data_IF_818513887733
#
_entry.id   IF_818513887733
#
_cell.length_a   1.000
_cell.length_b   1.000
_cell.length_c   1.000
_cell.angle_alpha   90.00
_cell.angle_beta   90.00
_cell.angle_gamma   90.00
#
_symmetry.space_group_name_H-M   'P 1'
#
loop_
_entity.id
_entity.type
_entity.pdbx_description
1 polymer ?
#
# COMPACT_ATOMS: atom_id res chain seq x y z
N UNK A 1 -6.70 19.15 -1.09
CA UNK A 1 -6.92 18.22 -1.63
C UNK A 1 -7.81 17.86 -2.82
N UNK A 2 -7.79 18.24 -4.28
CA UNK A 2 -9.09 18.33 -4.98
C UNK A 2 -8.96 16.45 -5.65
N UNK A 3 -10.28 16.19 -5.79
CA UNK A 3 -10.55 14.57 -6.83
C UNK A 3 -11.15 15.17 -8.18
N UNK A 4 -10.40 14.14 -9.14
CA UNK A 4 -11.22 14.19 -10.32
C UNK A 4 -11.93 12.54 -10.63
N UNK A 5 -13.20 12.91 -10.94
CA UNK A 5 -13.86 11.49 -11.81
C UNK A 5 -13.10 11.66 -13.61
N UNK A 6 -13.05 10.21 -13.25
CA UNK A 6 -12.75 9.87 -15.03
C UNK A 6 -13.45 10.36 -16.30
N UNK A 7 -13.91 11.74 -16.12
CA UNK A 7 -15.05 12.72 -16.88
C UNK A 7 -14.39 13.18 -18.70
N UNK A 8 -13.07 13.22 -18.10
CA UNK A 8 -12.25 13.73 -19.50
C UNK A 8 -11.40 12.92 -20.02
N UNK A 9 -11.71 13.65 -21.56
CA UNK A 9 -10.70 12.94 -22.24
C UNK A 9 -8.76 13.40 -22.35
N UNK A 10 -8.51 13.45 -21.10
CA UNK A 10 -7.15 13.55 -20.29
C UNK A 10 -6.85 12.70 -19.18
N UNK A 11 -7.65 11.73 -18.86
CA UNK A 11 -7.42 10.56 -18.11
C UNK A 11 -6.22 10.14 -17.98
N UNK A 12 -5.15 10.19 -17.08
CA UNK A 12 -3.72 8.96 -17.19
C UNK A 12 -4.34 7.22 -17.24
N UNK A 13 -3.92 6.74 -18.03
CA UNK A 13 -4.07 5.23 -17.64
C UNK A 13 -3.64 4.50 -16.29
N UNK A 14 -2.73 5.51 -15.83
CA UNK A 14 -2.73 5.74 -14.23
C UNK A 14 -4.11 6.03 -13.22
N UNK A 15 -5.27 6.37 -13.67
CA UNK A 15 -6.32 6.09 -12.95
C UNK A 15 -6.39 4.87 -12.36
N UNK A 16 -6.66 4.92 -10.74
CA UNK A 16 -6.81 3.92 -9.94
C UNK A 16 -8.50 3.76 -9.34
N UNK A 17 -9.22 3.08 -9.83
CA UNK A 17 -10.75 2.79 -9.72
C UNK A 17 -11.25 4.39 -10.36
N UNK A 18 -11.10 4.58 -11.67
CA UNK A 18 -11.35 6.13 -12.52
C UNK A 18 -11.26 7.18 -11.62
N UNK A 19 -10.20 7.44 -10.41
CA UNK A 19 -10.34 8.37 -9.69
C UNK A 19 -8.63 8.86 -9.53
N UNK A 20 -8.13 9.88 -9.70
CA UNK A 20 -6.97 10.35 -9.50
C UNK A 20 -6.68 11.26 -8.42
N UNK A 21 -5.70 11.46 -7.67
CA UNK A 21 -5.74 12.55 -6.57
C UNK A 21 -4.47 13.23 -7.64
N UNK A 22 -4.71 15.30 -7.19
CA UNK A 22 -4.11 16.42 -7.70
C UNK A 22 -3.88 16.99 -6.49
N UNK A 23 -2.12 16.39 -6.33
CA UNK A 23 -1.74 17.53 -5.04
C UNK A 23 -0.73 18.95 -6.00
N UNK A 24 -0.75 19.95 -5.49
CA UNK A 24 0.28 21.17 -5.50
C UNK A 24 1.42 20.89 -6.25
N UNK A 25 2.11 20.17 -5.21
CA UNK A 25 3.38 19.50 -5.49
C UNK A 25 3.29 18.04 -5.65
N UNK A 26 4.31 17.31 -6.20
CA UNK A 26 5.23 16.23 -6.15
C UNK A 26 5.67 15.90 -4.50
N UNK A 27 6.35 17.12 -4.15
CA UNK A 27 6.76 16.96 -2.77
C UNK A 27 5.51 16.77 -1.55
N UNK A 28 4.25 17.40 -1.68
CA UNK A 28 2.94 17.13 -1.31
C UNK A 28 2.62 15.96 -0.91
N UNK A 29 2.58 14.99 -2.46
CA UNK A 29 2.22 13.76 -2.14
C UNK A 29 2.99 12.79 -2.08
N UNK A 30 4.28 13.10 -1.79
CA UNK A 30 5.54 12.34 -0.97
C UNK A 30 5.16 12.20 0.39
N UNK A 31 4.70 13.75 1.19
CA UNK A 31 4.83 13.51 2.45
C UNK A 31 3.41 12.84 2.88
N UNK A 32 2.42 12.89 2.11
CA UNK A 32 0.92 12.40 2.47
C UNK A 32 0.95 10.44 2.08
N UNK A 33 1.85 10.38 0.98
CA UNK A 33 2.16 8.95 1.06
C UNK A 33 2.81 8.16 2.51
N UNK A 34 3.68 9.23 2.80
CA UNK A 34 4.63 8.63 3.92
C UNK A 34 3.78 8.49 5.25
N UNK A 35 2.95 9.60 4.99
CA UNK A 35 2.05 9.49 6.21
C UNK A 35 0.93 8.19 6.30
N UNK A 36 0.68 7.82 5.00
CA UNK A 36 -0.27 6.59 4.34
C UNK A 36 0.43 5.29 5.42
N UNK A 37 1.64 5.43 4.62
CA UNK A 37 2.17 4.66 5.25
C UNK A 37 2.84 3.88 6.40
N UNK A 38 3.14 5.22 6.89
CA UNK A 38 3.34 4.80 8.45
C UNK A 38 1.67 4.51 9.21
N UNK A 39 0.38 4.66 9.14
CA UNK A 39 -0.92 4.85 9.16
C UNK A 39 -0.92 2.77 8.86
N UNK A 40 -0.44 2.37 7.89
CA UNK A 40 -0.67 1.18 6.67
C UNK A 40 -0.18 0.06 8.13
N UNK A 41 1.45 0.62 8.17
CA UNK A 41 2.28 -0.32 9.35
C UNK A 41 1.47 -0.37 10.46
N UNK A 42 1.12 0.86 11.29
CA UNK A 42 0.30 0.84 12.53
C UNK A 42 -0.91 -0.18 12.80
N UNK A 43 -2.16 0.02 11.01
CA UNK A 43 -3.02 -0.84 11.04
C UNK A 43 -2.59 -2.54 11.02
N UNK A 44 -1.52 -2.57 10.03
CA UNK A 44 -1.02 -3.99 9.81
C UNK A 44 -0.44 -4.43 11.47
N UNK A 45 0.06 -4.14 11.97
CA UNK A 45 -0.18 -3.95 13.21
C UNK A 45 -1.40 -4.72 14.15
N UNK A 46 -2.21 -3.38 14.07
CA UNK A 46 -3.48 -4.12 15.00
C UNK A 46 -4.33 -5.01 14.17
N UNK A 47 -3.93 -5.08 13.21
CA UNK A 47 -4.88 -6.74 12.14
C UNK A 47 -4.45 -7.90 12.76
N UNK A 48 -2.74 -8.12 12.89
CA UNK A 48 -2.22 -9.04 13.55
C UNK A 48 -2.08 -9.54 14.72
N UNK A 49 -2.14 -8.29 15.54
CA UNK A 49 -2.32 -8.96 16.85
C UNK A 49 -3.55 -9.21 17.53
N UNK A 50 -4.73 -8.74 16.75
CA UNK A 50 -6.07 -8.73 17.21
C UNK A 50 -6.32 -10.13 16.54
N UNK A 51 -5.73 -10.52 15.32
CA UNK A 51 -5.87 -12.11 15.09
C UNK A 51 -5.47 -12.97 15.21
N UNK A 52 -4.12 -12.75 16.18
CA UNK A 52 -3.55 -13.70 16.70
C UNK A 52 -4.36 -14.39 18.15
N UNK A 53 -4.51 -12.76 18.47
CA UNK A 53 -5.45 -12.79 20.19
C UNK A 53 -6.91 -13.81 19.88
N UNK A 54 -7.38 -13.43 19.12
CA UNK A 54 -8.54 -14.26 18.91
C UNK A 54 -8.82 -15.42 18.02
N UNK A 55 -7.62 -15.71 17.45
CA UNK A 55 -7.24 -17.02 17.43
C UNK A 55 -6.70 -18.07 18.63
N UNK A 56 -5.98 -17.87 19.72
CA UNK A 56 -5.64 -18.31 20.71
C UNK A 56 -6.69 -18.04 21.87
N UNK A 57 -8.14 -17.29 21.73
CA UNK A 57 -9.05 -17.38 23.01
C UNK A 57 -9.89 -18.52 22.36
N UNK A 58 -9.75 -18.99 21.13
CA UNK A 58 -10.53 -20.48 20.82
C UNK A 58 -9.81 -21.37 20.92
N UNK A 59 -8.36 -21.89 21.67
CA UNK A 59 -7.77 -23.26 21.83
C UNK A 59 -8.35 -23.52 22.91
N UNK A 60 -9.06 -24.73 22.92
CA UNK A 60 -9.33 -25.48 24.26
C UNK A 60 -7.98 -26.19 24.35
N UNK A 61 -7.94 -25.92 25.87
CA UNK A 61 -6.91 -26.66 26.73
C UNK A 61 -5.48 -25.37 27.30
N UNK A 62 -5.46 -24.35 26.72
CA UNK A 62 -4.43 -23.40 27.45
C UNK A 62 -5.68 -21.98 27.90
N UNK A 63 -6.13 -22.84 29.43
CA UNK A 63 -6.38 -21.88 30.20
C UNK A 63 -5.19 -21.12 30.93
N UNK A 64 -5.07 -19.73 30.52
CA UNK A 64 -4.23 -18.40 31.33
C UNK A 64 -2.92 -18.51 30.19
N UNK A 65 -3.33 -17.76 29.00
CA UNK A 65 -2.35 -16.95 28.29
C UNK A 65 -3.36 -15.66 27.44
N UNK A 66 -2.95 -14.59 28.33
CA UNK A 66 -3.51 -13.22 27.61
C UNK A 66 -4.76 -12.51 27.53
N UNK A 67 -5.42 -11.65 27.92
CA UNK A 67 -5.15 -10.56 29.17
C UNK A 67 -6.28 -10.18 29.39
N UNK A 68 -6.56 -9.53 30.44
CA UNK A 68 -7.93 -9.00 31.53
C UNK A 68 -8.18 -7.62 30.91
N UNK A 69 -7.78 -7.19 29.67
CA UNK A 69 -7.35 -5.82 29.17
C UNK A 69 -8.51 -5.64 27.68
N UNK A 70 -8.65 -6.79 27.07
CA UNK A 70 -9.73 -6.33 25.80
C UNK A 70 -10.68 -7.62 25.57
N UNK A 71 -12.23 -7.60 25.84
CA UNK A 71 -13.02 -8.60 25.19
C UNK A 71 -12.89 -8.78 23.92
N UNK A 72 -13.24 -10.23 23.17
CA UNK A 72 -13.31 -10.69 21.96
C UNK A 72 -14.20 -10.05 21.05
N UNK A 73 -15.14 -8.98 21.56
CA UNK A 73 -15.88 -8.15 20.82
C UNK A 73 -14.93 -6.85 20.30
N UNK A 74 -14.30 -6.45 21.23
CA UNK A 74 -13.18 -5.40 20.79
C UNK A 74 -12.19 -6.22 20.18
N UNK A 75 -11.95 -6.94 20.30
CA UNK A 75 -10.54 -7.55 19.15
C UNK A 75 -11.43 -7.91 18.28
N UNK A 76 -12.48 -8.18 18.08
CA UNK A 76 -13.00 -8.48 16.55
C UNK A 76 -12.93 -6.99 15.91
N UNK A 77 -13.94 -5.93 16.45
CA UNK A 77 -13.95 -4.98 16.40
C UNK A 77 -12.36 -4.05 15.64
N UNK A 78 -11.28 -4.26 16.41
CA UNK A 78 -10.02 -3.83 15.98
C UNK A 78 -9.45 -4.26 14.71
N UNK A 79 -10.17 -6.09 14.66
CA UNK A 79 -9.40 -6.57 13.20
C UNK A 79 -9.89 -5.98 12.04
N UNK A 80 -11.51 -6.16 12.10
CA UNK A 80 -12.44 -5.55 11.18
C UNK A 80 -12.50 -4.07 10.80
N UNK A 81 -12.20 -2.90 11.87
CA UNK A 81 -11.60 -1.45 11.79
C UNK A 81 -10.10 -1.45 10.71
N UNK A 82 -9.42 -2.11 11.42
CA UNK A 82 -7.75 -2.46 10.83
C UNK A 82 -7.60 -2.48 9.08
N UNK A 83 -8.48 -3.96 8.90
CA UNK A 83 -9.14 -4.28 7.78
C UNK A 83 -9.95 -3.55 6.76
N UNK A 84 -11.00 -2.26 7.07
CA UNK A 84 -11.63 -1.71 6.59
C UNK A 84 -10.26 -0.06 6.05
N UNK A 85 -9.79 0.08 7.13
CA UNK A 85 -8.84 1.07 7.06
C UNK A 85 -7.34 1.12 6.42
N UNK A 86 -6.80 -0.20 6.12
CA UNK A 86 -6.46 -0.57 5.59
C UNK A 86 -6.79 -0.48 3.64
N UNK A 87 -7.85 -0.60 3.35
CA UNK A 87 -8.77 -0.81 1.95
C UNK A 87 -8.90 0.71 1.56
N UNK A 88 -8.77 1.46 2.64
CA UNK A 88 -8.93 2.95 2.06
C UNK A 88 -7.84 3.71 2.04
N UNK A 89 -6.62 2.99 2.99
CA UNK A 89 -5.09 3.76 2.06
C UNK A 89 -4.50 2.99 1.34
N UNK A 90 -4.75 1.51 0.70
CA UNK A 90 -4.41 1.42 -0.38
C UNK A 90 -4.83 1.98 -1.61
N UNK A 91 -6.61 2.36 -1.57
CA UNK A 91 -7.00 3.27 -2.34
C UNK A 91 -6.55 4.49 -2.98
N UNK A 92 -6.26 5.14 -1.35
CA UNK A 92 -5.95 6.01 -1.55
C UNK A 92 -4.04 6.73 -2.07
N UNK A 93 -3.64 5.46 -1.63
CA UNK A 93 -2.00 5.44 -2.05
C UNK A 93 -1.92 5.20 -3.71
N UNK A 94 -2.67 4.49 -3.89
CA UNK A 94 -2.81 4.27 -5.88
C UNK A 94 -3.50 5.34 -6.52
N UNK A 95 -4.58 5.81 -6.04
CA UNK A 95 -4.77 7.47 -6.42
C UNK A 95 -3.83 8.35 -6.61
N UNK A 96 -2.64 7.84 -5.62
CA UNK A 96 -1.72 9.16 -5.58
C UNK A 96 -0.89 8.89 -7.18
N UNK A 97 -1.03 7.88 -7.73
CA UNK A 97 0.36 7.77 -8.32
C UNK A 97 0.63 8.33 -9.43
N UNK A 98 -0.67 8.90 -10.42
CA UNK A 98 -0.18 9.67 -11.65
C UNK A 98 0.38 10.56 -10.61
N UNK A 99 0.45 11.65 -9.63
CA UNK A 99 0.97 12.43 -9.41
C UNK A 99 2.90 12.68 -9.72
N UNK A 100 3.09 11.19 -9.88
CA UNK A 100 4.15 11.25 -10.41
C UNK A 100 4.51 10.73 -12.08
N UNK A 101 3.79 11.44 -12.75
CA UNK A 101 4.32 11.16 -14.22
C UNK A 101 4.56 12.68 -14.68
N UNK A 102 5.27 12.58 -15.65
CA UNK A 102 5.60 13.69 -16.43
C UNK A 102 4.30 14.04 -17.15
N UNK A 103 4.08 15.54 -16.99
CA UNK A 103 2.75 16.36 -17.17
C UNK A 103 2.82 16.66 -18.99
N UNK A 104 3.69 15.83 -20.10
CA UNK A 104 3.63 16.06 -21.52
C UNK A 104 4.46 15.02 -21.99
N UNK A 105 3.96 13.73 -20.97
CA UNK A 105 4.76 12.41 -21.62
C UNK A 105 3.36 12.02 -22.73
N UNK A 106 3.18 11.86 -24.00
CA UNK A 106 2.42 11.14 -24.44
C UNK A 106 2.48 9.94 -24.06
N UNK A 107 1.80 9.12 -23.45
CA UNK A 107 2.20 7.75 -22.91
C UNK A 107 2.27 7.40 -21.12
N UNK A 108 2.16 8.61 -20.51
CA UNK A 108 2.20 8.54 -18.94
C UNK A 108 3.58 8.02 -18.24
N UNK A 109 4.73 8.54 -18.63
CA UNK A 109 5.94 8.09 -18.22
C UNK A 109 5.97 8.80 -16.82
N UNK A 110 6.72 7.66 -16.16
CA UNK A 110 6.76 8.12 -14.83
C UNK A 110 8.29 9.22 -14.40
N UNK A 111 7.96 10.12 -13.97
CA UNK A 111 9.30 11.35 -13.62
C UNK A 111 9.96 10.29 -12.26
N UNK A 112 11.34 10.92 -12.06
CA UNK A 112 12.53 10.20 -11.11
C UNK A 112 12.07 10.46 -9.76
N UNK A 113 11.22 11.54 -9.74
CA UNK A 113 10.37 11.32 -8.55
C UNK A 113 9.78 10.44 -7.93
N UNK A 114 9.08 9.59 -8.76
CA UNK A 114 8.45 8.34 -8.55
C UNK A 114 8.99 7.16 -8.10
N UNK A 115 10.45 7.39 -8.12
CA UNK A 115 11.59 6.25 -6.96
C UNK A 115 10.78 6.24 -5.54
N UNK A 116 10.56 7.03 -5.02
CA UNK A 116 9.78 6.91 -3.82
C UNK A 116 8.39 6.29 -3.73
N UNK A 117 8.22 5.80 -5.16
CA UNK A 117 6.62 4.77 -4.85
C UNK A 117 6.93 3.47 -4.90
N UNK A 118 8.67 2.97 -5.14
CA UNK A 118 8.74 1.82 -4.93
C UNK A 118 8.41 1.10 -3.86
N UNK A 119 8.90 1.70 -2.62
CA UNK A 119 8.78 0.85 -0.90
C UNK A 119 7.17 1.14 -1.28
N UNK A 120 6.38 2.04 -1.15
CA UNK A 120 5.01 1.89 -1.07
C UNK A 120 4.43 0.65 -1.89
N UNK A 121 4.75 0.78 -2.99
CA UNK A 121 3.84 -0.42 -3.92
C UNK A 121 4.34 -1.95 -3.49
N UNK A 122 5.55 -2.04 -3.58
CA UNK A 122 6.23 -3.38 -2.82
C UNK A 122 5.47 -3.93 -2.17
N UNK A 123 4.71 -2.90 -0.85
CA UNK A 123 4.07 -3.52 0.21
C UNK A 123 2.54 -3.33 -0.33
N UNK A 124 2.06 -2.37 -1.26
CA UNK A 124 0.90 -3.42 -1.78
C UNK A 124 0.89 -4.34 -2.61
N UNK A 125 2.11 -4.34 -3.69
CA UNK A 125 1.98 -6.00 -4.10
C UNK A 125 2.23 -7.35 -3.42
N UNK A 126 2.60 -7.21 -2.53
CA UNK A 126 2.93 -8.17 -1.73
C UNK A 126 2.27 -8.69 -0.38
N UNK A 127 1.64 -7.64 0.27
CA UNK A 127 0.69 -8.18 1.74
C UNK A 127 -0.60 -8.43 1.02
N UNK A 128 -0.96 -9.83 2.12
CA UNK A 128 -2.19 -10.47 1.51
C UNK A 128 -3.17 -9.56 2.31
N UNK A 129 -3.07 -8.92 2.68
CA UNK A 129 -4.57 -7.67 3.35
C UNK A 129 -4.70 -6.71 2.65
N UNK A 130 -4.33 -6.95 1.49
CA UNK A 130 -4.03 -5.74 0.46
C UNK A 130 -5.38 -6.49 -0.91
N UNK A 131 -6.12 -5.86 -1.54
CA UNK A 131 -7.21 -5.96 -2.47
C UNK A 131 -6.41 -6.58 -3.72
N UNK A 132 -6.75 -8.21 -4.48
CA UNK A 132 -6.53 -8.71 -5.69
C UNK A 132 -5.91 -7.57 -6.60
N UNK A 133 -6.81 -6.61 -7.08
CA UNK A 133 -6.98 -5.45 -7.87
C UNK A 133 -5.52 -4.77 -7.49
N UNK A 134 -5.62 -4.24 -5.91
CA UNK A 134 -4.61 -3.22 -5.85
C UNK A 134 -3.24 -3.59 -5.92
N UNK A 135 -2.91 -5.09 -5.61
CA UNK A 135 -1.99 -6.05 -5.59
C UNK A 135 -1.07 -5.52 -7.17
N UNK A 136 -2.08 -6.11 -8.51
CA UNK A 136 -2.16 -6.32 -9.28
C UNK A 136 -1.39 -4.73 -10.51
N UNK A 137 -2.36 -3.99 -9.84
CA UNK A 137 -2.23 -2.62 -10.08
C UNK A 137 -0.83 -2.15 -9.62
N UNK A 138 -0.84 -2.20 -8.54
CA UNK A 138 0.87 -2.21 -8.06
C UNK A 138 1.95 -2.28 -8.56
N UNK A 139 2.09 -3.91 -9.10
CA UNK A 139 2.90 -4.66 -9.65
C UNK A 139 3.17 -3.94 -11.01
N UNK A 140 2.09 -3.80 -11.89
CA UNK A 140 2.16 -3.22 -13.09
C UNK A 140 2.80 -1.53 -12.67
N UNK A 141 2.40 -0.80 -11.63
CA UNK A 141 3.25 0.50 -11.58
C UNK A 141 4.70 0.29 -11.62
N UNK A 142 5.20 -0.48 -10.89
CA UNK A 142 6.64 -1.70 -9.96
C UNK A 142 7.23 -1.60 -11.02
N UNK A 143 6.86 -2.64 -12.68
CA UNK A 143 7.74 -2.87 -13.90
C UNK A 143 7.91 -1.42 -14.37
N UNK A 144 6.37 -0.90 -15.00
CA UNK A 144 6.61 0.66 -15.41
C UNK A 144 7.70 1.45 -14.93
N UNK A 145 7.92 1.81 -13.64
CA UNK A 145 8.93 2.72 -12.74
C UNK A 145 10.34 1.99 -13.18
N UNK A 146 10.55 0.78 -13.27
CA UNK A 146 11.56 -0.06 -13.89
C UNK A 146 11.87 0.07 -15.38
N UNK A 147 10.95 0.05 -16.06
CA UNK A 147 11.28 0.47 -17.05
C UNK A 147 11.66 1.79 -17.50
N UNK A 148 10.68 2.86 -17.21
CA UNK A 148 11.09 4.27 -17.32
C UNK A 148 12.01 4.89 -16.50
N UNK A 149 12.66 4.67 -15.84
CA UNK A 149 13.97 5.23 -14.49
C UNK A 149 15.44 4.42 -14.31
N UNK A 150 14.82 3.09 -15.56
CA UNK A 150 15.87 2.18 -15.36
C UNK A 150 16.48 1.64 -14.15
N UNK A 151 15.53 1.16 -13.13
CA UNK A 151 15.90 0.62 -11.91
C UNK A 151 15.34 -0.77 -11.83
N UNK A 152 16.43 -1.71 -11.70
CA UNK A 152 16.51 -2.91 -11.85
C UNK A 152 15.61 -3.33 -10.17
N UNK A 153 15.91 -2.66 -8.92
CA UNK A 153 15.25 -2.60 -7.80
C UNK A 153 13.76 -2.89 -7.84
N UNK A 154 12.64 -1.56 -8.72
CA UNK A 154 11.35 -1.61 -9.04
C UNK A 154 10.62 -2.59 -9.87
N UNK A 155 12.01 -3.22 -10.69
CA UNK A 155 11.46 -4.67 -11.48
C UNK A 155 11.76 -5.95 -10.72
N UNK A 156 12.91 -6.16 -9.55
CA UNK A 156 12.88 -7.07 -8.77
C UNK A 156 11.61 -7.43 -7.88
N UNK A 157 11.41 -6.08 -7.32
CA UNK A 157 10.44 -5.71 -6.37
C UNK A 157 8.83 -6.28 -6.75
N UNK A 158 8.89 -6.11 -8.76
CA UNK A 158 7.62 -6.29 -9.43
C UNK A 158 7.46 -8.30 -9.22
N UNK A 159 8.74 -8.63 -9.07
CA UNK A 159 9.02 -10.17 -9.76
C UNK A 159 8.99 -11.02 -8.08
N UNK A 160 9.35 -10.44 -7.28
CA UNK A 160 9.16 -10.64 -5.70
C UNK A 160 7.79 -12.42 -5.71
N UNK A 161 8.59 -12.62 -5.10
CA UNK A 161 7.55 -13.77 -5.08
C UNK A 161 7.08 -13.82 -3.13
N UNK A 162 5.57 -14.13 -2.79
CA UNK A 162 5.47 -14.08 -1.68
C UNK A 162 6.28 -15.10 -0.63
N UNK A 163 7.15 -15.89 -1.17
CA UNK A 163 7.56 -17.35 -0.42
C UNK A 163 9.06 -16.27 0.14
N UNK A 164 9.52 -15.08 -0.77
CA UNK A 164 10.83 -14.80 -0.45
C UNK A 164 10.50 -13.70 0.54
N UNK A 165 9.45 -13.28 1.21
CA UNK A 165 9.02 -12.61 2.69
C UNK A 165 9.84 -12.84 3.96
N UNK A 166 9.75 -14.23 3.97
CA UNK A 166 10.01 -14.42 5.16
C UNK A 166 11.55 -13.72 5.96
N UNK A 167 12.05 -13.07 4.43
CA UNK A 167 13.67 -13.24 4.80
C UNK A 167 14.32 -12.01 5.14
N UNK A 168 13.67 -10.76 4.54
CA UNK A 168 13.76 -9.31 4.51
C UNK A 168 13.34 -8.50 4.86
N UNK A 169 13.83 -7.66 6.34
CA UNK A 169 13.42 -6.90 7.22
C UNK A 169 12.71 -5.78 6.21
N UNK A 170 11.40 -5.50 6.27
CA UNK A 170 10.92 -4.13 5.33
C UNK A 170 11.35 -2.59 5.40
N UNK A 171 12.23 -2.61 6.77
CA UNK A 171 12.77 -1.57 7.61
C UNK A 171 13.81 -1.20 6.29
N UNK A 172 14.91 -1.99 5.53
CA UNK A 172 15.47 -1.87 4.84
C UNK A 172 15.52 -0.54 3.13
N UNK A 173 14.40 -0.77 3.21
CA UNK A 173 14.03 -0.02 1.73
C UNK A 173 13.61 1.55 2.29
N UNK A 174 13.47 1.81 3.44
CA UNK A 174 13.48 3.12 3.84
C UNK A 174 14.72 4.38 3.82
N UNK A 175 16.01 3.70 2.85
CA UNK A 175 17.37 3.96 2.72
C UNK A 175 17.76 4.33 1.47
N UNK A 176 16.77 4.11 0.48
CA UNK A 176 16.92 4.69 -1.04
C UNK A 176 16.62 5.82 -1.52
#
# INVERSE_FOLDING_TARGET
>A
MKFTPKTSEISSKWAYLTMEYHYLTRRHAKVWNTIRMIRMFMLMTIWVHSSLSLQRTFQPGETEYCSTVHSYEELLNYRNMAAKKLLELETDLLRSVSCFLEPQSLGGKFCTSARCLIWPLTVLAHSELNSPSARKYAVSCLYQIGEDLNMEQAIAAAKMTREMNHHEDWLHLYHL
#
